data_IF_367679161196
#
_entry.id   IF_367679161196
#
_cell.length_a   1.000
_cell.length_b   1.000
_cell.length_c   1.000
_cell.angle_alpha   90.00
_cell.angle_beta   90.00
_cell.angle_gamma   90.00
#
_symmetry.space_group_name_H-M   'P 1'
#
loop_
_entity.id
_entity.type
_entity.pdbx_description
1 polymer ?
#
# COMPACT_ATOMS: atom_id res chain seq x y z
N UNK A 1 21.36 -10.66 1.08
CA UNK A 1 19.97 -10.31 2.10
C UNK A 1 20.62 -9.09 2.41
N UNK A 2 19.47 -8.17 2.63
CA UNK A 2 19.10 -6.69 2.74
C UNK A 2 18.59 -7.00 4.13
N UNK A 3 18.11 -7.81 4.57
CA UNK A 3 17.35 -7.92 5.75
C UNK A 3 18.01 -8.21 7.18
N UNK A 4 18.96 -8.43 6.91
CA UNK A 4 20.47 -8.97 8.09
C UNK A 4 20.71 -7.80 8.34
N UNK A 5 21.36 -6.70 7.21
CA UNK A 5 22.23 -5.52 7.77
C UNK A 5 21.41 -4.72 8.61
N UNK A 6 20.14 -4.56 8.85
CA UNK A 6 18.95 -3.29 9.19
C UNK A 6 19.56 -1.91 8.41
N UNK A 7 19.99 -2.01 7.04
CA UNK A 7 20.04 -0.98 6.24
C UNK A 7 19.03 -0.95 6.02
N UNK A 8 18.27 0.70 5.60
CA UNK A 8 17.23 1.35 5.25
C UNK A 8 17.74 2.32 3.85
N UNK A 9 18.55 2.01 2.88
CA UNK A 9 19.00 2.73 1.82
C UNK A 9 17.71 3.49 0.76
N UNK A 10 16.75 3.20 1.39
CA UNK A 10 15.19 4.33 0.52
C UNK A 10 15.13 5.35 1.43
N UNK A 11 15.28 6.55 1.67
CA UNK A 11 14.61 7.27 2.40
C UNK A 11 13.53 8.24 1.43
N UNK A 12 12.41 8.24 2.09
CA UNK A 12 11.25 9.12 1.91
C UNK A 12 11.56 10.65 1.81
N UNK A 13 11.15 11.18 0.72
CA UNK A 13 11.82 12.67 0.77
C UNK A 13 10.63 13.46 1.47
N UNK A 14 9.13 13.05 1.77
CA UNK A 14 8.29 13.75 2.90
C UNK A 14 8.62 14.13 4.20
N UNK A 15 8.60 12.42 5.07
CA UNK A 15 9.26 12.78 6.69
C UNK A 15 10.55 11.89 6.59
N UNK A 16 11.35 11.73 5.58
CA UNK A 16 12.74 11.48 5.56
C UNK A 16 12.81 9.68 6.51
N UNK A 17 11.76 9.16 6.81
CA UNK A 17 11.69 7.66 7.00
C UNK A 17 12.21 6.98 5.95
N UNK A 18 13.22 5.75 6.00
CA UNK A 18 13.41 4.92 5.40
C UNK A 18 13.09 3.67 5.15
N UNK A 19 13.19 2.99 4.05
CA UNK A 19 12.65 1.94 3.56
C UNK A 19 13.99 0.32 2.92
N UNK A 20 13.88 -1.13 3.52
CA UNK A 20 14.39 -1.72 2.66
C UNK A 20 14.63 -1.93 1.19
N UNK A 21 13.23 -1.44 0.47
CA UNK A 21 13.52 -1.81 -0.71
C UNK A 21 12.61 -0.58 -1.59
N UNK A 22 12.58 -0.07 -2.29
CA UNK A 22 12.13 0.90 -3.12
C UNK A 22 10.28 0.67 -3.74
N UNK A 23 9.99 -0.42 -3.59
CA UNK A 23 8.37 -0.94 -3.79
C UNK A 23 7.78 -0.04 -2.76
N UNK A 24 8.31 -0.46 -0.90
CA UNK A 24 7.94 -0.25 0.52
C UNK A 24 7.87 1.08 -0.17
N UNK A 25 8.60 1.61 -0.24
CA UNK A 25 8.83 3.42 -0.37
C UNK A 25 7.76 3.94 -0.77
N UNK A 26 7.91 3.46 -2.47
CA UNK A 26 6.45 3.90 -3.27
C UNK A 26 5.10 3.50 -3.03
N UNK A 27 4.95 2.27 -2.21
CA UNK A 27 3.81 2.30 -1.55
C UNK A 27 3.68 3.56 -0.17
N UNK A 28 4.29 3.60 0.27
CA UNK A 28 4.93 4.78 2.02
C UNK A 28 4.04 5.90 1.20
N UNK A 29 4.74 6.18 0.21
CA UNK A 29 4.55 7.50 -0.44
C UNK A 29 3.18 7.94 -0.88
N UNK A 30 2.35 7.24 -1.23
CA UNK A 30 0.86 7.25 -1.79
C UNK A 30 0.06 8.17 -0.06
N UNK A 31 0.64 7.46 1.12
CA UNK A 31 -0.02 7.96 2.33
C UNK A 31 0.22 10.16 2.32
N UNK A 32 1.26 10.11 2.22
CA UNK A 32 1.73 11.89 1.66
C UNK A 32 0.42 12.24 0.79
N UNK A 33 0.87 11.60 -0.62
CA UNK A 33 -0.05 12.17 -1.81
C UNK A 33 -1.08 11.84 -2.00
N UNK A 34 -1.89 10.61 -0.93
CA UNK A 34 -3.33 10.73 -0.85
C UNK A 34 -3.86 9.50 -1.79
N UNK A 35 -2.82 9.20 -3.11
CA UNK A 35 -3.29 8.38 -3.93
C UNK A 35 -3.65 7.71 -3.37
N UNK A 36 -4.80 6.99 -4.54
CA UNK A 36 -5.85 5.40 -4.46
C UNK A 36 -5.90 4.74 -5.56
N UNK A 37 -4.92 4.34 -6.40
CA UNK A 37 -4.79 3.83 -7.60
C UNK A 37 -5.97 2.45 -7.89
N UNK A 38 -5.91 1.89 -6.24
CA UNK A 38 -6.72 1.08 -6.62
C UNK A 38 -8.29 0.64 -6.60
N UNK A 39 -9.42 0.45 -7.48
CA UNK A 39 -10.81 0.87 -7.20
C UNK A 39 -11.70 -0.53 -7.72
N UNK A 40 -12.43 -0.51 -6.07
CA UNK A 40 -13.32 -1.53 -6.63
C UNK A 40 -14.30 -1.20 -7.38
N UNK A 41 -14.50 -2.30 -8.51
CA UNK A 41 -15.89 -2.11 -9.28
C UNK A 41 -17.16 -2.46 -8.71
N UNK A 42 -17.20 -2.79 -7.16
CA UNK A 42 -19.05 -3.07 -6.71
C UNK A 42 -19.25 -1.88 -6.42
N UNK A 43 -18.23 -1.34 -5.19
CA UNK A 43 -18.96 -0.06 -4.47
C UNK A 43 -18.24 1.30 -4.83
N UNK A 44 -17.39 1.03 -5.86
CA UNK A 44 -16.45 2.03 -6.16
C UNK A 44 -15.33 2.90 -5.14
N UNK A 45 -15.14 2.09 -4.00
CA UNK A 45 -14.65 2.55 -3.17
C UNK A 45 -13.38 2.45 -3.54
N UNK A 46 -12.37 2.99 -3.16
CA UNK A 46 -10.81 3.78 -3.81
C UNK A 46 -10.08 3.21 -2.51
N UNK A 47 -8.85 2.56 -3.03
CA UNK A 47 -7.46 1.89 -1.94
C UNK A 47 -6.08 2.37 -2.51
N UNK A 48 -5.30 2.49 -1.31
CA UNK A 48 -3.69 2.89 -1.78
C UNK A 48 -2.94 1.76 -1.59
N UNK A 49 -3.49 0.41 -1.71
CA UNK A 49 -2.31 -0.79 -1.50
C UNK A 49 -3.83 -1.42 -2.09
N UNK A 50 -3.29 -2.98 -2.81
CA UNK A 50 -3.76 -3.81 -3.66
C UNK A 50 -4.17 -4.65 -2.38
N UNK A 51 -3.75 -5.12 -1.78
CA UNK A 51 -4.02 -6.30 -0.56
C UNK A 51 -5.17 -5.60 0.35
N UNK A 52 -5.27 -4.44 0.35
CA UNK A 52 -6.31 -3.47 1.02
C UNK A 52 -7.73 -3.55 0.11
N UNK A 53 -7.78 -3.80 -1.52
CA UNK A 53 -8.42 -3.85 -1.95
C UNK A 53 -9.11 -5.51 -2.45
N UNK A 54 -7.88 -6.46 -2.12
CA UNK A 54 -8.28 -7.88 -2.10
C UNK A 54 -9.30 -8.15 -1.28
N UNK A 55 -8.07 -7.67 0.23
CA UNK A 55 -9.61 -8.00 1.32
C UNK A 55 -11.01 -7.32 1.51
N UNK A 56 -10.83 -6.53 0.88
CA UNK A 56 -12.17 -5.58 0.77
C UNK A 56 -13.09 -6.63 -0.35
N UNK A 57 -12.67 -6.74 -1.48
CA UNK A 57 -13.22 -7.58 -2.41
C UNK A 57 -14.27 -8.87 -1.67
N UNK A 58 -13.41 -9.69 -0.81
CA UNK A 58 -14.15 -11.01 -0.16
C UNK A 58 -15.18 -10.44 0.62
N UNK A 59 -15.12 -9.42 1.31
CA UNK A 59 -16.37 -8.59 2.71
C UNK A 59 -17.76 -8.54 1.45
N UNK A 60 -17.34 -8.45 -0.01
CA UNK A 60 -18.39 -8.30 -0.93
C UNK A 60 -18.91 -9.84 -1.09
N UNK A 61 -17.84 -10.65 -1.25
CA UNK A 61 -18.32 -11.73 -1.30
C UNK A 61 -19.34 -13.02 -0.03
N UNK A 62 -18.29 -12.32 0.99
CA UNK A 62 -19.00 -12.76 1.91
C UNK A 62 -20.38 -12.90 2.81
N UNK A 63 -20.07 -11.37 2.50
CA UNK A 63 -22.06 -10.94 2.21
C UNK A 63 -22.78 -11.42 1.73
N UNK A 64 -22.83 -12.69 1.26
CA UNK A 64 -24.23 -13.34 0.73
C UNK A 64 -25.29 -13.89 1.22
N UNK A 65 -26.10 -12.83 1.48
CA UNK A 65 -27.38 -12.61 1.70
C UNK A 65 -27.99 -12.90 3.38
#
# INVERSE_FOLDING_TARGET
>A
MRIHSGERPFPCTFCKKSFYDSSTLIKHRRIHTGEKPYLCKICHQRFSQSGNLTRHYKLHTTTKF
#
